data_IF_800497437885
#
_entry.id   IF_800497437885
#
_cell.length_a   1.000
_cell.length_b   1.000
_cell.length_c   1.000
_cell.angle_alpha   90.00
_cell.angle_beta   90.00
_cell.angle_gamma   90.00
#
_symmetry.space_group_name_H-M   'P 1'
#
loop_
_entity.id
_entity.type
_entity.pdbx_description
1 polymer ?
#
# COMPACT_ATOMS: atom_id res chain seq x y z
N UNK A 1 78.85 -17.72 -35.83
CA UNK A 1 78.16 -16.67 -36.61
C UNK A 1 76.68 -16.57 -35.58
N UNK A 2 75.72 -17.83 -35.87
CA UNK A 2 74.52 -18.09 -35.63
C UNK A 2 74.33 -18.40 -34.26
N UNK A 3 75.11 -19.16 -33.48
CA UNK A 3 74.88 -19.43 -31.65
C UNK A 3 74.78 -18.45 -31.15
N UNK A 4 75.56 -17.21 -31.66
CA UNK A 4 75.40 -16.01 -30.34
C UNK A 4 73.87 -15.08 -30.33
N UNK A 5 73.38 -15.17 -31.33
CA UNK A 5 72.06 -14.32 -31.89
C UNK A 5 70.97 -15.20 -31.51
N UNK A 6 71.26 -16.27 -31.07
CA UNK A 6 69.79 -17.64 -30.27
C UNK A 6 69.78 -17.16 -29.06
N UNK A 7 70.86 -17.05 -28.48
CA UNK A 7 70.97 -16.78 -27.12
C UNK A 7 69.96 -15.13 -27.15
N UNK A 8 70.77 -14.31 -27.03
CA UNK A 8 70.28 -13.15 -27.12
C UNK A 8 68.66 -12.66 -27.43
N UNK A 9 67.85 -13.74 -28.34
CA UNK A 9 66.37 -13.87 -28.76
C UNK A 9 65.45 -14.22 -27.50
N UNK A 10 65.96 -15.15 -27.21
CA UNK A 10 65.36 -16.08 -25.76
C UNK A 10 65.40 -15.32 -24.59
N UNK A 11 66.87 -14.52 -24.22
CA UNK A 11 66.64 -13.09 -23.25
C UNK A 11 65.59 -12.63 -23.03
N UNK A 12 65.14 -11.89 -24.33
CA UNK A 12 64.59 -10.74 -23.88
C UNK A 12 62.73 -11.27 -24.14
N UNK A 13 62.57 -12.43 -24.01
CA UNK A 13 61.11 -13.29 -24.39
C UNK A 13 60.43 -13.67 -23.18
N UNK A 14 61.70 -13.94 -22.02
CA UNK A 14 61.51 -14.17 -20.71
C UNK A 14 61.11 -12.66 -20.13
N UNK A 15 62.49 -11.67 -20.21
CA UNK A 15 62.17 -10.15 -20.05
C UNK A 15 60.28 -9.68 -19.80
N UNK A 16 59.74 -10.10 -21.39
CA UNK A 16 58.86 -9.43 -21.17
C UNK A 16 57.36 -10.41 -20.71
N UNK A 17 57.43 -11.45 -20.54
CA UNK A 17 57.02 -12.42 -19.85
C UNK A 17 56.65 -12.31 -18.56
N UNK A 18 57.49 -11.13 -17.68
CA UNK A 18 57.25 -11.11 -16.06
C UNK A 18 56.91 -9.80 -16.07
N UNK A 19 56.67 -8.77 -16.87
CA UNK A 19 56.07 -7.09 -17.08
C UNK A 19 54.11 -7.71 -17.06
N UNK A 20 53.81 -8.54 -17.44
CA UNK A 20 52.67 -8.96 -17.35
C UNK A 20 51.90 -9.53 -15.86
N UNK A 21 52.05 -9.40 -15.22
CA UNK A 21 51.55 -9.63 -13.64
C UNK A 21 51.88 -8.47 -12.71
N UNK A 22 51.10 -7.53 -13.65
CA UNK A 22 50.25 -6.13 -13.05
C UNK A 22 48.80 -7.05 -11.89
N UNK A 23 49.28 -7.71 -10.64
CA UNK A 23 48.42 -7.70 -9.84
C UNK A 23 47.46 -6.75 -9.99
N UNK A 24 46.42 -6.92 -10.43
CA UNK A 24 45.52 -5.99 -9.67
C UNK A 24 45.04 -6.02 -8.53
N UNK A 25 45.61 -5.40 -7.11
CA UNK A 25 45.50 -5.14 -6.23
C UNK A 25 44.13 -4.72 -5.65
N UNK A 26 43.25 -5.34 -5.61
CA UNK A 26 41.84 -5.17 -5.50
C UNK A 26 42.01 -4.23 -4.42
N UNK A 27 41.84 -3.03 -4.17
CA UNK A 27 41.14 -2.20 -3.05
C UNK A 27 40.25 -3.12 -2.20
N UNK A 28 41.04 -3.24 -0.95
CA UNK A 28 39.66 -3.79 0.15
C UNK A 28 38.74 -3.03 0.57
N UNK A 29 37.23 -4.24 0.07
CA UNK A 29 36.06 -3.62 0.06
C UNK A 29 35.90 -3.31 1.23
N UNK A 30 35.39 -1.80 1.78
CA UNK A 30 35.48 -1.57 3.49
C UNK A 30 34.26 -2.48 3.94
N UNK A 31 34.79 -2.92 5.15
CA UNK A 31 33.30 -3.18 5.73
C UNK A 31 32.54 -2.57 5.96
N UNK A 32 31.18 -3.37 5.62
CA UNK A 32 29.69 -2.48 5.58
C UNK A 32 29.07 -3.26 6.82
N UNK A 33 28.50 -2.17 7.07
CA UNK A 33 26.98 -3.17 7.97
C UNK A 33 26.00 -2.82 7.64
N UNK A 34 24.61 -3.61 7.49
CA UNK A 34 23.93 -3.35 6.29
C UNK A 34 22.46 -3.92 7.58
N UNK A 35 21.72 -2.94 7.82
CA UNK A 35 20.59 -3.18 8.56
C UNK A 35 19.22 -2.28 8.19
N UNK A 36 18.00 -2.90 8.58
CA UNK A 36 16.68 -2.30 8.36
C UNK A 36 16.18 -1.43 9.77
N UNK A 37 15.80 -0.66 9.90
CA UNK A 37 15.20 0.10 11.02
C UNK A 37 13.44 0.47 10.15
N UNK A 38 12.94 0.44 11.55
CA UNK A 38 12.01 0.13 11.67
C UNK A 38 10.95 1.00 12.41
N UNK A 39 9.63 1.94 11.86
CA UNK A 39 9.13 2.58 13.00
C UNK A 39 7.35 2.42 12.72
N UNK A 40 7.26 2.36 14.14
CA UNK A 40 5.73 2.46 14.05
C UNK A 40 5.00 3.53 14.89
N UNK A 41 3.87 4.23 13.92
CA UNK A 41 3.11 5.31 14.53
C UNK A 41 1.81 4.80 14.68
N UNK A 42 1.04 4.75 15.90
CA UNK A 42 -0.22 4.64 16.59
C UNK A 42 -1.03 6.14 15.91
N UNK A 43 -2.19 6.20 15.42
CA UNK A 43 -2.69 7.46 15.29
C UNK A 43 -4.55 6.35 15.36
N UNK A 44 -5.48 7.68 15.86
CA UNK A 44 -6.66 7.30 15.55
C UNK A 44 -7.10 7.95 14.13
N UNK A 45 -8.24 6.72 13.69
CA UNK A 45 -8.55 7.10 12.22
C UNK A 45 -9.85 8.53 12.30
N UNK A 46 -9.74 9.59 11.56
CA UNK A 46 -10.39 10.77 11.61
C UNK A 46 -11.31 10.96 9.90
N UNK A 47 -11.09 9.44 9.48
CA UNK A 47 -11.81 9.08 8.04
C UNK A 47 -12.15 8.29 7.84
N UNK A 48 -13.73 7.90 7.34
CA UNK A 48 -14.11 6.71 7.17
C UNK A 48 -14.71 6.28 5.72
N UNK A 49 -14.94 5.51 4.86
CA UNK A 49 -15.02 5.41 3.61
C UNK A 49 -15.84 3.82 3.85
N UNK A 50 -17.19 4.01 2.75
CA UNK A 50 -17.63 2.80 2.99
C UNK A 50 -18.30 2.78 1.19
N UNK A 51 -18.20 1.65 0.88
CA UNK A 51 -18.74 1.28 -0.54
C UNK A 51 -20.27 0.87 -0.24
N UNK A 52 -21.07 1.43 -1.40
CA UNK A 52 -22.27 1.07 -1.68
C UNK A 52 -22.75 -0.15 -2.91
N UNK A 53 -23.69 -1.17 -2.90
CA UNK A 53 -23.67 -0.92 -4.61
C UNK A 53 -25.74 -1.12 -4.61
N UNK A 54 -25.73 -0.67 -5.91
CA UNK A 54 -27.28 -1.18 -6.16
C UNK A 54 -27.40 -1.94 -7.56
N UNK A 55 -28.02 -3.16 -7.06
CA UNK A 55 -28.04 -3.97 -8.30
C UNK A 55 -29.56 -3.93 -8.91
N UNK A 56 -29.59 -4.07 -9.98
CA UNK A 56 -31.15 -3.86 -10.22
C UNK A 56 -30.94 -5.36 -11.98
N UNK A 57 -32.29 -6.11 -11.99
CA UNK A 57 -31.85 -6.67 -13.12
C UNK A 57 -33.42 -6.72 -13.76
N UNK A 58 -33.39 -6.59 -15.42
CA UNK A 58 -34.42 -6.40 -15.85
C UNK A 58 -34.74 -6.87 -17.12
N UNK A 59 -35.38 -7.69 -18.52
CA UNK A 59 -35.15 -7.87 -19.64
C UNK A 59 -34.54 -7.48 -20.69
N UNK A 60 -34.93 -6.18 -20.66
CA UNK A 60 -34.02 -5.02 -21.62
C UNK A 60 -32.32 -4.27 -20.77
N UNK A 61 -31.96 -4.20 -21.52
CA UNK A 61 -30.38 -2.99 -20.73
C UNK A 61 -31.11 -1.59 -20.85
N UNK A 62 -31.78 -1.48 -21.36
CA UNK A 62 -32.39 0.21 -20.95
C UNK A 62 -33.25 -0.19 -19.36
N UNK A 63 -34.33 -1.38 -19.16
CA UNK A 63 -34.80 -0.86 -17.96
C UNK A 63 -34.34 -1.33 -16.62
N UNK A 64 -33.17 -2.06 -16.85
CA UNK A 64 -32.24 -2.80 -15.91
C UNK A 64 -31.36 -1.62 -15.72
N UNK A 65 -30.67 -0.07 -16.41
CA UNK A 65 -30.30 0.64 -16.39
C UNK A 65 -31.18 1.74 -15.47
N UNK A 66 -32.85 2.01 -16.25
CA UNK A 66 -33.45 2.75 -15.71
C UNK A 66 -33.67 2.95 -13.88
N UNK A 67 -34.13 1.48 -13.58
CA UNK A 67 -34.63 1.21 -12.39
C UNK A 67 -33.11 1.06 -11.87
N UNK A 68 -31.69 1.07 -12.68
CA UNK A 68 -30.78 1.28 -11.21
C UNK A 68 -30.19 2.44 -11.19
N UNK A 69 -30.74 3.43 -12.23
CA UNK A 69 -30.77 4.72 -11.51
C UNK A 69 -31.49 5.55 -10.51
N UNK A 70 -32.96 5.25 -10.66
CA UNK A 70 -34.01 5.59 -9.67
C UNK A 70 -33.68 5.00 -7.99
N UNK A 71 -32.91 3.73 -8.34
CA UNK A 71 -32.60 3.63 -7.01
C UNK A 71 -31.60 4.17 -6.58
N UNK A 72 -30.63 4.26 -7.37
CA UNK A 72 -29.18 4.81 -6.93
C UNK A 72 -29.89 6.55 -6.36
N UNK A 73 -30.71 6.97 -7.09
CA UNK A 73 -30.69 8.49 -7.00
C UNK A 73 -31.13 8.80 -5.38
N UNK A 74 -32.45 7.68 -5.44
CA UNK A 74 -32.78 7.29 -3.73
C UNK A 74 -32.30 6.97 -2.89
N UNK A 75 -31.05 6.32 -3.06
CA UNK A 75 -30.05 5.98 -1.94
C UNK A 75 -29.04 7.46 -1.72
N UNK A 76 -28.76 8.55 -3.19
CA UNK A 76 -27.40 9.45 -2.94
C UNK A 76 -28.57 10.57 -2.29
N UNK A 77 -29.77 10.42 -2.35
CA UNK A 77 -30.66 11.76 -1.57
C UNK A 77 -30.41 11.67 -0.09
N UNK A 78 -30.84 10.03 0.47
CA UNK A 78 -31.10 9.34 1.27
C UNK A 78 -29.73 9.90 2.00
N UNK A 79 -28.77 9.73 1.67
CA UNK A 79 -27.00 9.72 2.52
C UNK A 79 -27.56 11.42 2.46
N UNK A 80 -27.36 11.92 1.37
CA UNK A 80 -27.43 13.58 1.74
C UNK A 80 -28.16 14.09 2.28
N UNK A 81 -29.74 13.58 2.92
CA UNK A 81 -30.32 14.25 3.96
C UNK A 81 -29.87 14.33 5.26
N UNK A 82 -28.94 12.68 5.71
CA UNK A 82 -28.48 12.75 6.88
C UNK A 82 -26.86 13.57 7.01
N UNK A 83 -26.71 14.25 5.91
CA UNK A 83 -24.89 14.87 5.90
C UNK A 83 -25.17 16.38 6.53
N UNK A 84 -24.19 16.21 7.11
CA UNK A 84 -23.64 17.88 7.94
C UNK A 84 -22.33 17.97 6.39
N UNK A 85 -22.40 19.12 6.51
CA UNK A 85 -21.13 19.84 5.65
C UNK A 85 -19.58 18.94 5.09
N UNK A 86 -19.52 17.71 5.78
CA UNK A 86 -18.09 16.58 5.31
C UNK A 86 -18.07 15.30 4.88
N UNK A 87 -19.33 15.40 3.98
CA UNK A 87 -19.46 14.20 3.24
C UNK A 87 -18.93 14.09 1.98
N UNK A 88 -18.20 13.01 1.38
CA UNK A 88 -17.61 13.30 -0.33
C UNK A 88 -18.73 11.70 -0.66
N UNK A 89 -19.76 11.84 -1.32
CA UNK A 89 -20.12 11.17 -2.14
C UNK A 89 -19.85 11.05 -3.52
N UNK A 90 -19.38 9.43 -4.33
CA UNK A 90 -18.62 9.60 -5.71
C UNK A 90 -19.47 8.22 -6.03
N UNK A 91 -19.62 8.09 -6.99
CA UNK A 91 -19.66 6.78 -8.27
C UNK A 91 -18.44 6.50 -8.70
N UNK A 92 -18.04 5.07 -7.73
CA UNK A 92 -16.67 4.39 -8.18
C UNK A 92 -17.01 3.53 -9.31
N UNK A 93 -17.96 2.99 -9.72
CA UNK A 93 -18.19 2.57 -10.70
C UNK A 93 -19.52 1.84 -11.24
N UNK A 94 -19.88 1.63 -12.83
CA UNK A 94 -21.34 1.91 -13.33
C UNK A 94 -21.03 0.54 -14.13
N UNK A 95 -21.45 -0.85 -14.17
CA UNK A 95 -21.23 -1.59 -14.94
C UNK A 95 -22.81 -2.70 -15.49
N UNK A 96 -23.18 -2.43 -16.50
CA UNK A 96 -24.43 -3.27 -17.48
C UNK A 96 -23.82 -4.50 -17.89
N UNK A 97 -24.21 -5.87 -17.74
CA UNK A 97 -24.01 -7.19 -18.21
C UNK A 97 -25.43 -7.53 -18.37
N UNK A 98 -25.56 -8.69 -19.83
CA UNK A 98 -26.10 -9.41 -20.14
C UNK A 98 -26.04 -10.77 -19.05
N UNK A 99 -27.08 -11.45 -19.00
CA UNK A 99 -27.85 -12.71 -18.34
C UNK A 99 -28.02 -13.09 -18.74
N UNK A 100 -27.25 -14.83 -19.43
CA UNK A 100 -27.65 -15.99 -19.81
C UNK A 100 -28.28 -17.02 -19.22
N UNK A 101 -28.70 -17.73 -19.57
CA UNK A 101 -29.07 -19.22 -19.10
C UNK A 101 -28.33 -20.12 -18.99
N UNK A 102 -28.02 -20.84 -18.55
CA UNK A 102 -26.72 -22.34 -18.24
C UNK A 102 -27.36 -22.71 -19.48
N UNK A 103 -27.99 -23.24 -19.95
CA UNK A 103 -28.55 -23.84 -21.09
C UNK A 103 -28.50 -23.76 -22.75
N UNK A 104 -28.25 -22.04 -22.76
CA UNK A 104 -28.25 -21.42 -23.84
C UNK A 104 -27.46 -19.86 -23.91
N UNK A 105 -26.52 -19.63 -24.41
CA UNK A 105 -25.81 -18.88 -24.77
C UNK A 105 -25.91 -18.00 -25.65
N UNK A 106 -26.43 -18.27 -26.72
CA UNK A 106 -26.84 -17.21 -27.89
C UNK A 106 -27.85 -15.75 -27.77
N UNK A 107 -28.78 -15.91 -26.96
CA UNK A 107 -29.77 -14.49 -26.03
C UNK A 107 -29.48 -14.59 -24.79
N UNK A 108 -29.47 -13.64 -24.53
CA UNK A 108 -29.24 -13.03 -23.06
C UNK A 108 -30.67 -12.99 -22.51
N UNK A 109 -31.35 -13.88 -21.23
CA UNK A 109 -32.08 -13.68 -20.74
C UNK A 109 -32.90 -12.56 -20.07
N UNK A 110 -31.51 -11.28 -19.62
CA UNK A 110 -32.15 -10.24 -18.89
C UNK A 110 -31.16 -9.45 -19.14
N UNK A 111 -30.86 -8.62 -18.44
CA UNK A 111 -29.82 -7.80 -17.96
C UNK A 111 -29.55 -7.15 -16.92
N UNK A 112 -28.11 -7.36 -16.39
CA UNK A 112 -28.02 -6.62 -14.33
C UNK A 112 -27.51 -5.41 -15.04
N UNK A 113 -27.80 -4.34 -14.27
CA UNK A 113 -27.00 -3.56 -13.73
C UNK A 113 -26.44 -2.74 -12.57
N UNK A 114 -25.12 -2.43 -11.97
CA UNK A 114 -24.90 -2.44 -11.19
C UNK A 114 -24.03 -1.33 -10.75
N UNK A 115 -24.56 0.03 -9.81
CA UNK A 115 -23.63 1.05 -9.54
C UNK A 115 -23.51 0.96 -8.50
N UNK A 116 -21.70 1.28 -8.08
CA UNK A 116 -21.24 1.70 -6.89
C UNK A 116 -21.11 2.97 -6.33
N UNK A 117 -21.66 3.16 -5.01
CA UNK A 117 -21.14 4.50 -4.72
C UNK A 117 -20.32 4.00 -3.69
N UNK A 118 -19.35 5.24 -3.27
CA UNK A 118 -18.22 5.70 -2.42
C UNK A 118 -18.41 6.63 -1.88
N UNK A 119 -18.71 6.28 -0.29
CA UNK A 119 -19.31 7.68 0.89
C UNK A 119 -17.96 7.63 1.68
N UNK A 120 -17.17 9.18 1.75
CA UNK A 120 -16.23 9.18 2.00
C UNK A 120 -16.64 10.27 3.47
N UNK A 121 -16.24 10.16 4.37
CA UNK A 121 -16.60 10.68 5.74
C UNK A 121 -15.85 11.30 7.24
N UNK A 122 -15.53 12.39 7.65
CA UNK A 122 -14.98 12.62 8.64
C UNK A 122 -15.87 12.14 9.94
N UNK A 123 -17.22 12.27 9.88
CA UNK A 123 -18.44 12.39 11.27
C UNK A 123 -18.15 10.48 11.16
N UNK A 124 -17.06 10.16 11.91
CA UNK A 124 -16.98 8.55 11.73
C UNK A 124 -18.33 8.25 12.54
N UNK A 125 -18.62 8.91 13.52
CA UNK A 125 -19.48 8.70 14.67
C UNK A 125 -21.11 8.36 14.08
N UNK A 126 -20.82 9.05 12.48
CA UNK A 126 -22.33 8.86 12.00
C UNK A 126 -22.03 7.96 10.81
N UNK A 127 -21.25 7.05 10.75
CA UNK A 127 -21.00 6.30 9.91
C UNK A 127 -22.22 5.14 9.87
N UNK A 128 -22.45 4.55 11.03
CA UNK A 128 -24.00 3.39 11.36
C UNK A 128 -24.82 3.96 10.88
N UNK A 129 -25.10 5.13 11.34
CA UNK A 129 -26.54 5.93 10.59
C UNK A 129 -26.63 6.22 8.55
N UNK A 130 -25.49 5.65 8.32
CA UNK A 130 -25.07 5.93 6.66
C UNK A 130 -25.31 4.45 6.62
N UNK A 131 -25.40 3.50 6.93
CA UNK A 131 -25.37 1.97 6.90
C UNK A 131 -26.70 1.66 6.96
N UNK A 132 -27.53 2.25 8.26
CA UNK A 132 -28.66 1.80 8.64
C UNK A 132 -29.43 2.66 7.72
N UNK A 133 -29.39 4.10 7.01
CA UNK A 133 -30.13 4.28 6.29
C UNK A 133 -30.19 4.28 4.53
N UNK A 134 -28.79 3.30 3.85
CA UNK A 134 -28.57 2.79 3.04
C UNK A 134 -29.33 1.46 3.12
N UNK A 135 -29.44 0.77 3.89
CA UNK A 135 -30.05 -0.68 4.12
C UNK A 135 -32.03 -0.15 4.26
N UNK A 136 -32.34 0.93 4.66
CA UNK A 136 -33.35 1.31 4.50
C UNK A 136 -34.03 1.36 2.93
N UNK A 137 -33.30 2.31 2.79
CA UNK A 137 -33.50 2.59 1.18
C UNK A 137 -33.17 1.10 -0.33
N UNK A 138 -33.00 0.73 0.28
CA UNK A 138 -32.60 -0.87 -0.29
C UNK A 138 -32.08 -1.11 -1.19
N UNK A 139 -30.70 -0.78 -0.37
CA UNK A 139 -28.79 -1.00 -1.34
C UNK A 139 -28.99 -2.27 -1.60
N UNK A 140 -28.32 -3.06 -2.84
CA UNK A 140 -28.40 -4.43 -3.05
C UNK A 140 -27.08 -5.01 -1.80
N UNK A 141 -25.98 -4.31 -1.42
CA UNK A 141 -25.10 -4.83 -0.84
C UNK A 141 -24.22 -3.15 -0.19
N UNK A 142 -23.52 -3.71 1.06
CA UNK A 142 -22.93 -2.60 1.46
C UNK A 142 -21.45 -3.43 1.74
N UNK A 143 -20.58 -2.73 0.85
CA UNK A 143 -19.50 -3.16 1.14
C UNK A 143 -17.99 -2.97 2.26
N UNK A 144 -17.10 -2.90 1.57
CA UNK A 144 -16.06 -2.61 3.22
C UNK A 144 -16.32 -0.94 3.92
N UNK A 145 -16.04 -1.44 4.86
CA UNK A 145 -16.11 -0.10 6.00
C UNK A 145 -14.34 0.09 6.20
N UNK A 146 -14.05 1.01 5.98
CA UNK A 146 -12.70 1.27 6.12
C UNK A 146 -12.35 2.38 6.61
N UNK A 147 -11.23 2.50 7.31
CA UNK A 147 -10.28 3.49 8.51
C UNK A 147 -9.06 4.18 7.97
N UNK A 148 -9.19 5.40 7.82
CA UNK A 148 -8.20 6.38 7.02
C UNK A 148 -7.74 7.25 8.36
N UNK A 149 -6.65 8.31 7.79
CA UNK A 149 -6.29 9.50 8.14
C UNK A 149 -5.95 10.24 7.37
N UNK A 150 -6.64 11.77 7.03
CA UNK A 150 -5.97 12.54 6.26
C UNK A 150 -4.71 13.06 6.46
N UNK A 151 -3.58 12.78 7.54
CA UNK A 151 -2.58 12.98 7.56
C UNK A 151 -1.95 11.53 7.19
N UNK A 152 -2.46 10.56 6.81
CA UNK A 152 -1.22 9.73 6.01
C UNK A 152 -0.19 9.67 5.70
N UNK A 153 -0.28 10.66 4.59
CA UNK A 153 0.89 11.14 4.02
C UNK A 153 2.16 11.80 5.19
N UNK A 154 1.80 12.58 5.64
CA UNK A 154 2.10 13.23 6.92
C UNK A 154 3.08 12.43 8.18
N UNK A 155 2.18 11.30 8.39
CA UNK A 155 2.65 10.59 9.22
C UNK A 155 3.39 9.37 8.96
N UNK A 156 3.62 8.92 7.58
CA UNK A 156 4.35 8.19 6.52
C UNK A 156 5.68 8.93 7.19
N UNK A 157 5.78 9.76 6.23
CA UNK A 157 7.02 10.44 6.43
C UNK A 157 7.76 10.44 7.79
N UNK A 158 7.16 11.12 8.93
CA UNK A 158 7.35 11.37 10.52
C UNK A 158 7.76 9.70 10.62
N UNK A 159 6.97 8.52 10.00
CA UNK A 159 7.67 7.17 10.33
C UNK A 159 8.77 6.60 10.01
N UNK A 160 8.70 6.86 8.28
CA UNK A 160 10.21 6.67 8.02
C UNK A 160 11.30 7.74 8.56
N UNK A 161 11.23 8.71 8.67
CA UNK A 161 11.98 9.29 9.08
C UNK A 161 12.97 8.74 10.61
N UNK A 162 12.04 8.02 11.61
CA UNK A 162 11.98 7.62 12.63
C UNK A 162 12.38 6.15 12.46
N UNK A 163 12.12 5.64 11.12
CA UNK A 163 12.47 4.43 10.94
C UNK A 163 14.59 4.53 10.30
N UNK A 164 15.23 5.80 9.73
CA UNK A 164 16.27 6.06 9.79
C UNK A 164 16.69 6.67 10.45
N UNK A 165 16.47 6.99 11.77
CA UNK A 165 17.08 7.29 13.01
C UNK A 165 17.66 5.91 13.91
N UNK A 166 16.36 5.01 13.89
CA UNK A 166 16.21 3.83 14.69
C UNK A 166 17.46 2.78 13.94
N UNK A 167 17.60 2.81 12.39
CA UNK A 167 18.49 2.07 11.67
C UNK A 167 20.01 2.68 11.67
N UNK A 168 20.02 3.89 11.83
CA UNK A 168 21.44 4.56 12.43
C UNK A 168 21.76 3.79 13.55
N UNK A 169 20.61 3.85 14.42
CA UNK A 169 21.36 3.82 15.83
C UNK A 169 21.56 2.38 16.06
N UNK A 170 20.79 1.35 15.74
CA UNK A 170 21.02 0.23 15.25
C UNK A 170 22.89 -0.30 14.82
N UNK A 171 22.63 0.29 13.70
CA UNK A 171 24.05 -0.11 13.22
C UNK A 171 25.65 0.94 14.02
N UNK A 172 25.36 1.51 14.54
CA UNK A 172 26.29 2.19 15.67
C UNK A 172 26.65 1.65 16.87
N UNK A 173 25.29 0.69 17.61
CA UNK A 173 25.66 -0.14 18.59
C UNK A 173 26.34 -1.49 17.81
N UNK A 174 26.05 -2.18 16.24
CA UNK A 174 26.48 -3.06 15.67
C UNK A 174 28.27 -2.85 15.58
N UNK A 175 28.64 -1.66 15.32
CA UNK A 175 30.10 -1.28 14.89
C UNK A 175 30.56 -1.06 16.07
N UNK A 176 30.34 -0.34 17.21
CA UNK A 176 31.22 -0.47 18.73
C UNK A 176 31.29 -1.90 18.87
N UNK A 177 29.93 -3.04 18.88
CA UNK A 177 30.19 -4.20 19.58
C UNK A 177 31.12 -5.49 18.79
N UNK A 178 31.74 -4.59 17.00
CA UNK A 178 32.51 -4.93 16.15
C UNK A 178 33.55 -4.41 16.10
N UNK A 179 33.83 -3.72 16.81
CA UNK A 179 35.00 -3.03 17.19
C UNK A 179 35.39 -1.41 15.70
N UNK A 180 34.06 -1.57 15.50
CA UNK A 180 34.19 -0.43 14.11
C UNK A 180 33.84 0.43 14.68
N UNK A 181 33.82 1.77 13.92
CA UNK A 181 33.21 2.80 13.62
C UNK A 181 32.47 3.18 12.58
N UNK A 182 31.19 3.94 12.45
CA UNK A 182 30.51 4.05 11.27
C UNK A 182 31.09 5.48 10.82
N UNK A 183 31.44 5.42 9.82
CA UNK A 183 31.69 6.44 8.69
C UNK A 183 30.81 7.40 7.71
N UNK A 184 30.37 6.85 6.90
CA UNK A 184 28.74 7.68 6.07
C UNK A 184 28.19 6.31 5.83
N UNK A 185 27.14 6.60 5.53
CA UNK A 185 26.11 5.96 5.03
C UNK A 185 26.04 5.62 2.63
N UNK A 186 26.19 4.48 2.74
CA UNK A 186 26.34 3.96 1.29
C UNK A 186 25.18 4.24 0.28
N UNK A 187 24.58 3.27 1.10
CA UNK A 187 23.17 2.94 0.64
C UNK A 187 21.70 3.44 1.39
N UNK A 188 20.80 4.36 0.96
CA UNK A 188 19.39 3.87 1.86
C UNK A 188 18.88 3.69 0.61
N UNK A 189 17.71 2.49 0.88
CA UNK A 189 16.42 2.41 0.16
C UNK A 189 15.18 2.21 0.79
N UNK A 190 14.21 3.24 0.49
CA UNK A 190 12.84 3.40 1.10
C UNK A 190 11.73 2.72 0.25
N UNK A 191 11.19 2.03 0.95
CA UNK A 191 10.01 1.61 0.34
C UNK A 191 8.63 1.96 0.76
N UNK A 192 7.90 2.75 0.22
CA UNK A 192 6.50 2.91 0.69
C UNK A 192 5.43 2.30 0.78
N UNK A 193 5.33 1.23 1.18
CA UNK A 193 4.15 0.22 0.71
C UNK A 193 3.63 -1.03 1.53
N UNK A 194 3.72 -0.20 3.17
CA UNK A 194 2.62 -0.87 4.11
C UNK A 194 1.43 -0.40 3.82
N UNK A 195 0.54 -1.58 4.22
CA UNK A 195 -0.78 -1.41 4.05
C UNK A 195 -0.96 -1.03 5.77
N UNK A 196 -1.82 0.02 5.87
CA UNK A 196 -2.67 0.46 6.90
C UNK A 196 -3.31 -0.67 7.24
N UNK A 197 -2.90 -1.07 8.74
CA UNK A 197 -3.38 -2.19 9.21
C UNK A 197 -4.31 -1.90 10.37
N UNK A 198 -5.57 -1.85 10.59
CA UNK A 198 -6.48 -1.60 11.71
C UNK A 198 -5.70 -2.31 12.73
N UNK A 199 -5.76 -2.01 13.81
CA UNK A 199 -5.63 -2.31 15.43
C UNK A 199 -6.93 -3.24 15.58
N UNK A 200 -7.09 -4.57 16.04
CA UNK A 200 -8.05 -4.87 16.15
C UNK A 200 -8.04 -5.20 17.94
N UNK A 201 -9.21 -4.07 18.07
CA UNK A 201 -9.80 -4.86 19.84
C UNK A 201 -10.66 -5.55 19.62
N UNK A 202 -11.08 -6.18 20.45
CA UNK A 202 -12.33 -7.44 20.23
C UNK A 202 -13.40 -6.47 20.88
N UNK A 203 -14.82 -6.83 19.84
CA UNK A 203 -15.67 -6.20 20.39
C UNK A 203 -16.63 -6.54 21.34
N UNK A 204 -17.22 -5.73 22.51
CA UNK A 204 -18.26 -6.00 23.14
C UNK A 204 -19.45 -5.58 22.37
N UNK A 205 -20.65 -6.66 22.79
CA UNK A 205 -22.00 -6.64 21.56
C UNK A 205 -22.84 -5.66 22.66
N UNK A 206 -23.26 -4.73 22.30
CA UNK A 206 -25.00 -4.33 22.23
C UNK A 206 -25.29 -3.43 21.49
N UNK A 207 -26.66 -3.67 21.51
CA UNK A 207 -27.41 -2.49 20.87
C UNK A 207 -28.23 -2.46 19.17
N UNK A 208 -29.19 -2.02 18.82
CA UNK A 208 -30.11 -1.97 17.95
C UNK A 208 -30.17 -1.03 16.92
N UNK A 209 -28.61 -0.49 16.52
CA UNK A 209 -27.71 -0.15 15.62
C UNK A 209 -26.79 -0.62 15.42
N UNK A 210 -26.31 -1.08 14.21
CA UNK A 210 -25.02 -1.30 13.34
C UNK A 210 -24.08 -0.96 14.63
N UNK A 211 -23.10 -1.65 15.06
CA UNK A 211 -22.02 -1.07 16.07
C UNK A 211 -21.08 -0.63 15.54
N UNK A 212 -20.27 0.20 15.72
CA UNK A 212 -18.95 0.65 15.07
C UNK A 212 -18.61 1.07 15.64
N UNK A 213 -17.15 -0.01 15.95
CA UNK A 213 -15.99 0.55 17.16
C UNK A 213 -15.17 0.97 16.45
N UNK A 214 -14.14 1.80 16.50
CA UNK A 214 -12.75 2.38 15.85
C UNK A 214 -11.59 2.05 16.98
N UNK A 215 -11.16 1.19 16.45
CA UNK A 215 -9.63 1.13 17.14
C UNK A 215 -8.65 1.96 16.18
N UNK A 216 -7.57 2.17 17.37
CA UNK A 216 -6.73 2.64 16.50
C UNK A 216 -5.97 2.03 15.38
N UNK A 217 -5.18 2.85 14.29
CA UNK A 217 -4.39 2.34 13.51
C UNK A 217 -3.05 2.22 13.26
N UNK A 218 -1.68 1.53 12.69
CA UNK A 218 -1.07 1.45 13.25
C UNK A 218 -0.46 1.91 11.25
N UNK A 219 0.92 2.99 11.56
CA UNK A 219 1.34 3.09 10.44
C UNK A 219 2.83 3.09 10.94
N UNK A 220 3.59 1.70 9.70
CA UNK A 220 4.64 1.37 9.34
C UNK A 220 5.26 1.42 8.43
N UNK A 221 6.73 2.32 8.88
CA UNK A 221 7.56 2.11 7.66
C UNK A 221 8.66 1.23 7.72
N UNK A 222 9.61 1.29 6.76
CA UNK A 222 10.64 0.27 7.20
C UNK A 222 11.85 1.32 5.87
N UNK A 223 13.08 1.30 6.64
CA UNK A 223 14.14 1.61 5.48
C UNK A 223 15.27 0.69 5.57
N UNK A 224 15.94 0.31 4.61
CA UNK A 224 17.23 -0.55 4.35
C UNK A 224 18.28 0.25 4.30
N UNK A 225 19.63 0.45 5.06
CA UNK A 225 20.18 1.16 4.91
C UNK A 225 22.21 0.46 5.15
N UNK A 226 23.13 1.02 4.47
CA UNK A 226 24.26 -0.10 4.27
C UNK A 226 25.17 1.69 4.40
N UNK A 227 25.78 0.95 5.49
CA UNK A 227 26.64 1.91 6.23
C UNK A 227 28.11 1.35 5.68
N UNK A 228 29.03 2.42 5.71
CA UNK A 228 30.51 2.07 5.73
C UNK A 228 31.23 2.03 6.80
N UNK A 229 31.77 1.39 7.22
CA UNK A 229 32.62 1.41 8.54
C UNK A 229 34.28 0.83 8.51
N UNK A 230 35.34 1.22 9.48
CA UNK A 230 36.33 0.86 10.03
C UNK A 230 36.67 1.00 10.86
#
# INVERSE_FOLDING_TARGET
MYRRFVICLFGTLIIISFACLSYAQEKPSPSTIEVTGKATIMVMPNVATVSFAVETSATTAKQAAGENAEKTDKLLNALREITAKEVKIKTSGFNLTPIYDKDSRLRPKGYRARNSVLLETKSIDKVGAFIDEASRVGVSRIGSLTFSTDRDEELRKEAAVKAVQQAKKIAEDLAKAAGLTIKKIIKLSYSSHGPVRPYRMEAMAAAARTPIEVGEMSIEESVHVVFEAY
#
